data_IF_165205910172
#
_entry.id   IF_165205910172
#
_cell.length_a   1.000
_cell.length_b   1.000
_cell.length_c   1.000
_cell.angle_alpha   90.00
_cell.angle_beta   90.00
_cell.angle_gamma   90.00
#
_symmetry.space_group_name_H-M   'P 1'
#
loop_
_entity.id
_entity.type
_entity.pdbx_description
1 polymer ?
#
# COMPACT_ATOMS: atom_id res chain seq x y z
N UNK A 1 -36.16 -9.14 -12.18
CA UNK A 1 -34.85 -9.72 -11.69
C UNK A 1 -34.46 -9.20 -10.63
N UNK A 2 -33.12 -8.68 -9.83
CA UNK A 2 -32.50 -8.33 -8.95
C UNK A 2 -31.84 -7.18 -9.98
N UNK A 3 -31.93 -5.74 -8.84
CA UNK A 3 -31.41 -4.62 -9.57
C UNK A 3 -29.64 -4.48 -9.59
N UNK A 4 -29.02 -5.27 -8.78
CA UNK A 4 -27.31 -5.45 -8.34
C UNK A 4 -27.30 -6.96 -8.24
N UNK A 5 -27.39 -7.43 -9.70
CA UNK A 5 -26.79 -8.83 -9.86
C UNK A 5 -25.30 -8.44 -10.57
N UNK A 6 -24.24 -9.31 -9.37
CA UNK A 6 -23.12 -8.95 -9.64
C UNK A 6 -22.31 -9.56 -10.96
N UNK A 7 -21.65 -8.48 -11.46
CA UNK A 7 -20.32 -9.38 -11.95
C UNK A 7 -19.52 -9.00 -11.47
N UNK A 8 -18.20 -9.86 -11.73
CA UNK A 8 -16.84 -9.71 -11.28
C UNK A 8 -15.48 -10.05 -12.71
N UNK A 9 -14.66 -9.01 -13.12
CA UNK A 9 -13.56 -9.21 -14.03
C UNK A 9 -12.23 -8.96 -13.29
N UNK A 10 -11.22 -9.58 -13.65
CA UNK A 10 -10.08 -9.57 -13.34
C UNK A 10 -8.78 -9.60 -14.35
N UNK A 11 -7.95 -9.03 -14.01
CA UNK A 11 -7.06 -9.29 -14.93
C UNK A 11 -5.43 -8.62 -14.13
N UNK A 12 -4.36 -9.51 -14.04
CA UNK A 12 -3.01 -9.34 -13.85
C UNK A 12 -2.07 -9.42 -14.62
N UNK A 13 -1.08 -7.98 -15.01
CA UNK A 13 -0.15 -7.25 -15.74
C UNK A 13 0.89 -8.00 -15.20
N UNK A 14 2.27 -8.10 -16.02
CA UNK A 14 3.77 -8.10 -15.44
C UNK A 14 3.94 -6.48 -15.68
N UNK A 15 4.37 -6.03 -14.57
CA UNK A 15 5.31 -4.77 -14.91
C UNK A 15 6.67 -4.98 -14.50
N UNK A 16 7.21 -6.19 -14.35
CA UNK A 16 8.72 -6.16 -14.20
C UNK A 16 9.62 -5.34 -15.32
N UNK A 17 10.65 -4.97 -14.86
CA UNK A 17 11.41 -3.91 -15.55
C UNK A 17 12.50 -5.04 -16.92
N UNK A 18 11.76 -4.11 -17.69
CA UNK A 18 12.46 -5.00 -19.17
C UNK A 18 13.97 -5.13 -18.13
N UNK A 19 14.63 -5.59 -19.08
CA UNK A 19 16.25 -5.95 -18.96
C UNK A 19 17.17 -4.66 -19.60
N UNK A 20 16.78 -4.24 -20.55
CA UNK A 20 17.26 -2.75 -21.28
C UNK A 20 17.20 -1.46 -19.67
N UNK A 21 15.85 -1.50 -19.20
CA UNK A 21 16.37 -0.33 -18.15
C UNK A 21 17.26 -0.47 -16.92
N UNK A 22 17.55 -1.67 -16.58
CA UNK A 22 18.27 -1.86 -15.23
C UNK A 22 19.79 -0.90 -15.27
N UNK A 23 20.23 -0.53 -14.74
CA UNK A 23 20.22 -0.51 -13.56
C UNK A 23 18.44 0.66 -12.68
N UNK A 24 18.30 0.31 -11.71
CA UNK A 24 17.25 1.62 -11.03
C UNK A 24 18.26 1.90 -9.60
N UNK A 25 18.42 3.30 -9.27
CA UNK A 25 18.62 3.47 -7.98
C UNK A 25 17.32 2.58 -7.29
N UNK A 26 18.13 2.40 -5.93
CA UNK A 26 17.02 2.29 -5.05
C UNK A 26 16.52 3.79 -4.27
N UNK A 27 15.07 3.56 -4.61
CA UNK A 27 14.18 4.88 -3.58
C UNK A 27 14.54 4.50 -2.05
N UNK A 28 15.58 4.66 -1.60
CA UNK A 28 15.71 4.44 0.03
C UNK A 28 16.56 5.80 0.53
N UNK A 29 16.40 5.89 1.75
CA UNK A 29 17.08 7.57 2.42
C UNK A 29 18.12 7.80 2.12
N UNK A 30 19.20 6.66 1.69
CA UNK A 30 20.93 6.90 1.92
C UNK A 30 21.83 6.10 0.69
N UNK A 31 20.57 5.74 -0.33
CA UNK A 31 20.87 5.83 -1.87
C UNK A 31 22.00 4.99 -2.55
N UNK A 32 22.95 4.30 -1.35
CA UNK A 32 23.72 3.31 -2.04
C UNK A 32 23.99 1.88 -2.70
N UNK A 33 22.42 1.74 -3.00
CA UNK A 33 21.86 0.35 -3.38
C UNK A 33 21.33 0.54 -4.87
N UNK A 34 21.69 -0.48 -5.97
CA UNK A 34 21.12 -0.37 -7.22
C UNK A 34 20.10 -1.46 -7.56
N UNK A 35 18.83 -1.50 -7.95
CA UNK A 35 18.42 -3.04 -8.60
C UNK A 35 19.35 -3.13 -10.04
N UNK A 36 19.84 -3.83 -9.85
CA UNK A 36 20.49 -4.58 -11.46
C UNK A 36 19.82 -5.41 -11.85
N UNK A 37 18.81 -6.38 -11.62
CA UNK A 37 18.34 -7.20 -12.06
C UNK A 37 16.64 -7.56 -11.33
N UNK A 38 15.69 -8.05 -12.07
CA UNK A 38 14.41 -8.71 -11.71
C UNK A 38 14.25 -10.03 -11.39
N UNK A 39 14.71 -10.20 -9.67
CA UNK A 39 14.45 -11.93 -9.29
C UNK A 39 13.24 -12.36 -9.46
N UNK A 40 12.19 -11.87 -9.58
CA UNK A 40 10.84 -12.45 -9.80
C UNK A 40 10.02 -11.29 -10.50
N UNK A 41 9.06 -11.42 -11.26
CA UNK A 41 7.69 -10.73 -11.36
C UNK A 41 7.28 -10.05 -10.77
N UNK A 42 6.94 -8.28 -10.95
CA UNK A 42 6.07 -7.32 -10.04
C UNK A 42 4.69 -7.60 -11.27
N UNK A 43 3.98 -7.41 -10.13
CA UNK A 43 2.49 -6.87 -11.05
C UNK A 43 1.74 -6.38 -10.37
N UNK A 44 1.14 -6.03 -11.58
CA UNK A 44 -0.27 -4.61 -11.14
C UNK A 44 -1.20 -5.80 -11.73
N UNK A 45 -2.50 -5.65 -10.40
CA UNK A 45 -4.08 -6.60 -10.55
C UNK A 45 -5.06 -5.25 -10.50
N UNK A 46 -6.49 -6.01 -11.75
CA UNK A 46 -7.27 -4.83 -11.80
C UNK A 46 -8.48 -6.17 -11.65
N UNK A 47 -9.40 -5.38 -10.43
CA UNK A 47 -10.84 -5.93 -10.22
C UNK A 47 -11.70 -5.34 -10.56
N UNK A 48 -12.85 -5.12 -11.09
CA UNK A 48 -13.34 -4.55 -11.52
C UNK A 48 -15.04 -5.42 -11.28
N UNK A 49 -15.56 -5.04 -10.16
CA UNK A 49 -17.17 -5.01 -9.95
C UNK A 49 -17.86 -4.22 -10.71
N UNK A 50 -19.45 -5.18 -11.22
CA UNK A 50 -20.16 -4.65 -11.75
C UNK A 50 -21.35 -4.84 -11.60
N UNK A 51 -22.53 -4.48 -10.76
CA UNK A 51 -23.59 -4.66 -10.14
C UNK A 51 -24.27 -4.24 -10.79
N UNK A 52 -24.60 -3.83 -12.49
CA UNK A 52 -25.89 -3.73 -13.35
C UNK A 52 -25.82 -1.94 -12.90
N UNK A 53 -25.75 -1.46 -11.94
CA UNK A 53 -26.04 0.15 -11.29
C UNK A 53 -24.62 1.20 -11.55
N UNK A 54 -23.42 0.32 -10.57
CA UNK A 54 -22.34 1.01 -10.79
C UNK A 54 -21.21 -0.03 -10.90
N UNK A 55 -20.16 0.55 -11.41
CA UNK A 55 -18.94 -0.42 -11.62
C UNK A 55 -17.69 -0.02 -10.36
N UNK A 56 -17.18 -0.36 -9.67
CA UNK A 56 -16.03 -0.23 -9.09
C UNK A 56 -14.62 -1.11 -9.59
N UNK A 57 -13.54 -0.28 -9.53
CA UNK A 57 -12.41 -0.55 -9.73
C UNK A 57 -11.40 -0.69 -8.70
N UNK A 58 -11.20 -1.70 -8.29
CA UNK A 58 -9.98 -1.97 -7.91
C UNK A 58 -8.72 -2.13 -8.59
N UNK A 59 -7.52 -1.61 -8.34
CA UNK A 59 -6.24 -1.10 -9.42
C UNK A 59 -5.45 -1.46 -7.93
N UNK A 60 -4.86 -2.46 -8.04
CA UNK A 60 -3.58 -3.20 -7.11
C UNK A 60 -2.18 -2.75 -7.94
N UNK A 61 -1.49 -2.26 -6.86
CA UNK A 61 -0.11 -2.50 -8.08
C UNK A 61 1.18 -3.27 -6.78
N UNK A 62 2.52 -3.76 -6.84
CA UNK A 62 3.31 -4.04 -6.23
C UNK A 62 4.79 -2.88 -6.26
N UNK A 63 4.48 -2.07 -7.43
CA UNK A 63 5.04 -0.89 -7.64
C UNK A 63 4.24 0.49 -8.04
N UNK A 64 4.53 1.77 -8.04
CA UNK A 64 4.26 2.25 -8.74
C UNK A 64 3.49 2.36 -10.21
N UNK A 65 1.86 3.56 -10.18
CA UNK A 65 1.17 2.57 -11.67
C UNK A 65 1.38 3.78 -12.65
N UNK A 66 2.79 4.25 -12.63
CA UNK A 66 2.46 6.02 -12.89
C UNK A 66 1.54 6.73 -12.92
N UNK A 67 1.23 7.71 -14.08
CA UNK A 67 0.21 8.91 -13.57
C UNK A 67 -1.04 8.50 -13.57
N UNK A 68 -1.86 8.63 -11.90
CA UNK A 68 -2.73 7.90 -11.51
C UNK A 68 -4.11 8.61 -12.13
N UNK A 69 -3.99 10.13 -12.31
CA UNK A 69 -5.00 11.15 -12.94
C UNK A 69 -5.16 10.34 -14.16
N UNK A 70 -4.31 10.45 -15.08
CA UNK A 70 -4.52 9.77 -16.51
C UNK A 70 -5.13 8.30 -16.67
N UNK A 71 -5.10 7.36 -15.54
CA UNK A 71 -5.39 6.04 -15.47
C UNK A 71 -6.84 6.49 -14.89
N UNK A 72 -7.13 7.16 -13.94
CA UNK A 72 -8.68 7.31 -13.58
C UNK A 72 -9.45 7.95 -14.70
N UNK A 73 -8.72 8.94 -15.04
CA UNK A 73 -10.03 9.37 -16.38
C UNK A 73 -9.59 8.80 -17.48
N UNK A 74 -8.84 7.65 -17.32
CA UNK A 74 -9.27 6.59 -18.57
C UNK A 74 -10.45 5.73 -18.49
N UNK A 75 -10.44 5.67 -17.42
CA UNK A 75 -11.31 4.59 -16.59
C UNK A 75 -12.41 5.38 -16.95
N UNK A 76 -12.95 6.36 -16.54
CA UNK A 76 -14.00 7.76 -16.42
C UNK A 76 -14.48 7.78 -18.25
N UNK A 77 -13.44 7.86 -18.54
CA UNK A 77 -13.98 8.09 -19.82
C UNK A 77 -14.06 7.42 -20.85
N UNK A 78 -13.88 6.00 -21.07
CA UNK A 78 -13.73 4.74 -21.38
C UNK A 78 -14.96 3.54 -21.33
N UNK A 79 -14.69 3.69 -19.23
CA UNK A 79 -15.95 2.95 -19.06
C UNK A 79 -17.26 3.18 -18.47
N UNK A 80 -17.33 4.49 -18.27
CA UNK A 80 -17.75 4.98 -17.10
C UNK A 80 -17.94 4.79 -15.87
N UNK A 81 -16.63 4.62 -15.42
CA UNK A 81 -16.77 4.65 -13.73
C UNK A 81 -16.65 5.99 -13.12
N UNK A 82 -17.30 6.32 -12.52
CA UNK A 82 -17.17 7.65 -11.89
C UNK A 82 -16.13 7.82 -10.74
N UNK A 83 -15.29 8.22 -10.30
CA UNK A 83 -14.32 8.89 -9.79
C UNK A 83 -14.49 8.52 -8.40
N UNK A 84 -15.08 8.20 -7.58
CA UNK A 84 -15.58 7.76 -6.28
C UNK A 84 -15.46 6.28 -6.38
N UNK A 85 -15.87 5.56 -7.63
CA UNK A 85 -15.74 4.06 -7.51
C UNK A 85 -14.56 3.68 -8.07
N UNK A 86 -13.54 4.48 -8.45
CA UNK A 86 -12.22 3.54 -8.34
C UNK A 86 -10.96 4.13 -6.91
N UNK A 87 -10.36 2.95 -7.04
CA UNK A 87 -9.39 2.67 -5.79
C UNK A 87 -8.19 2.23 -6.31
N UNK A 88 -7.46 3.28 -5.86
CA UNK A 88 -6.10 2.59 -6.12
C UNK A 88 -5.32 2.76 -5.20
N UNK A 89 -4.36 1.40 -4.82
CA UNK A 89 -3.30 0.68 -3.99
C UNK A 89 -2.00 0.88 -3.93
N UNK A 90 -1.20 0.54 -3.10
CA UNK A 90 -0.04 0.14 -3.97
C UNK A 90 0.09 -1.29 -2.57
N UNK A 91 0.83 -2.54 -2.72
CA UNK A 91 1.61 -3.75 -1.87
C UNK A 91 2.36 -3.08 -0.67
N UNK A 92 2.48 -1.36 -0.95
CA UNK A 92 3.92 -1.29 0.13
C UNK A 92 5.33 -1.66 -0.53
N UNK A 93 5.62 -2.22 -0.96
CA UNK A 93 6.68 -3.08 -1.76
C UNK A 93 7.96 -2.53 -1.69
N UNK A 94 9.09 -2.58 -0.89
CA UNK A 94 10.19 -2.03 -0.55
C UNK A 94 10.98 -2.46 -0.90
N UNK A 95 10.99 -3.37 -2.54
CA UNK A 95 12.17 -4.00 -3.34
C UNK A 95 11.40 -4.36 -5.03
N UNK A 96 11.15 -3.18 -4.91
CA UNK A 96 10.35 -2.39 -6.64
C UNK A 96 11.56 -1.35 -6.70
N UNK A 97 11.45 -0.92 -8.21
CA UNK A 97 11.48 0.76 -8.60
C UNK A 97 10.57 1.68 -7.89
N UNK A 98 10.56 2.38 -7.01
CA UNK A 98 9.27 3.21 -6.51
C UNK A 98 8.88 4.54 -7.67
N UNK A 99 9.65 4.65 -8.21
CA UNK A 99 9.33 6.12 -9.02
C UNK A 99 8.99 5.72 -10.82
N UNK A 100 8.08 5.04 -10.58
CA UNK A 100 7.48 5.21 -12.42
C UNK A 100 7.10 6.57 -12.78
N UNK A 101 7.92 7.01 -12.88
CA UNK A 101 7.17 8.62 -13.10
C UNK A 101 7.14 8.89 -14.60
N UNK A 102 5.99 9.00 -15.28
CA UNK A 102 5.17 9.25 -16.75
C UNK A 102 3.98 9.75 -16.53
N UNK A 103 4.31 10.98 -17.17
CA UNK A 103 3.17 11.76 -17.54
C UNK A 103 3.25 12.07 -19.34
N UNK A 104 1.62 11.26 -19.65
CA UNK A 104 1.88 11.71 -20.91
C UNK A 104 1.28 13.19 -21.62
N UNK A 105 1.08 13.81 -20.55
CA UNK A 105 0.84 15.31 -21.05
C UNK A 105 1.92 16.23 -20.79
N UNK A 106 3.41 15.54 -20.95
CA UNK A 106 4.50 16.39 -21.06
C UNK A 106 5.90 15.56 -21.38
N UNK A 107 6.75 15.94 -21.39
CA UNK A 107 8.00 15.58 -22.09
C UNK A 107 9.28 15.48 -20.75
N UNK A 108 9.94 13.93 -21.10
CA UNK A 108 10.83 14.25 -19.78
C UNK A 108 11.70 15.38 -19.69
N UNK A 109 12.24 16.46 -20.75
CA UNK A 109 12.94 17.20 -20.78
C UNK A 109 11.99 18.62 -20.01
N UNK A 110 10.73 18.54 -19.81
CA UNK A 110 10.17 19.41 -19.84
C UNK A 110 9.63 18.86 -17.97
N UNK A 111 9.78 17.77 -17.75
CA UNK A 111 9.64 17.43 -16.54
C UNK A 111 10.78 17.68 -15.50
N UNK A 112 11.78 17.72 -16.12
CA UNK A 112 13.11 17.80 -15.73
C UNK A 112 13.29 19.59 -15.34
N UNK A 113 12.50 19.98 -15.98
CA UNK A 113 12.82 21.42 -16.42
C UNK A 113 13.16 22.42 -14.65
N UNK A 114 12.07 21.63 -13.82
CA UNK A 114 12.02 22.78 -12.45
C UNK A 114 12.37 21.43 -11.43
N UNK A 115 13.38 22.14 -10.40
CA UNK A 115 13.85 21.09 -9.30
C UNK A 115 12.27 20.82 -8.44
N UNK A 116 12.34 19.63 -8.86
CA UNK A 116 11.39 19.05 -7.76
C UNK A 116 11.34 19.05 -6.17
N UNK A 117 11.04 19.17 -5.42
CA UNK A 117 11.29 19.38 -3.87
C UNK A 117 10.50 17.82 -3.62
N UNK A 118 10.82 16.89 -3.18
CA UNK A 118 10.68 15.63 -2.66
C UNK A 118 10.65 15.66 -1.25
N UNK A 119 10.13 14.69 -0.93
CA UNK A 119 9.70 14.35 0.80
C UNK A 119 11.43 14.64 1.57
N UNK A 120 12.59 14.11 1.05
CA UNK A 120 13.80 14.00 1.10
C UNK A 120 14.96 14.73 0.80
N UNK A 121 13.85 16.00 0.38
CA UNK A 121 15.05 17.22 -0.50
C UNK A 121 15.06 17.48 -2.06
N UNK A 122 15.80 18.11 -2.78
CA UNK A 122 15.76 18.15 -3.70
C UNK A 122 15.41 16.94 -4.97
N UNK A 123 14.80 16.61 -5.76
CA UNK A 123 14.43 15.68 -6.40
C UNK A 123 16.19 15.32 -7.17
N UNK A 124 16.73 14.33 -7.50
CA UNK A 124 17.14 14.12 -8.77
C UNK A 124 16.62 14.21 -9.55
N UNK A 125 16.94 14.67 -11.13
CA UNK A 125 16.45 14.72 -12.40
C UNK A 125 15.52 13.29 -12.78
N UNK A 126 14.53 12.92 -13.32
CA UNK A 126 13.99 11.87 -13.63
C UNK A 126 15.40 11.44 -14.68
N UNK A 127 15.73 10.27 -14.88
CA UNK A 127 16.43 9.15 -15.40
C UNK A 127 15.56 8.41 -16.76
N UNK A 128 16.16 8.31 -17.88
CA UNK A 128 15.15 7.99 -18.92
C UNK A 128 14.84 6.98 -19.32
N UNK A 129 15.20 5.60 -18.40
CA UNK A 129 15.46 4.59 -18.27
C UNK A 129 13.98 4.29 -16.35
N UNK A 130 13.62 5.54 -15.82
CA UNK A 130 12.49 5.94 -14.99
C UNK A 130 11.75 6.35 -15.67
N UNK A 131 11.57 6.97 -16.57
CA UNK A 131 10.22 7.67 -17.59
C UNK A 131 9.85 6.37 -18.47
N UNK A 132 10.93 5.69 -18.75
CA UNK A 132 10.60 4.46 -20.05
C UNK A 132 9.64 3.07 -19.10
N UNK A 133 10.52 3.11 -17.79
CA UNK A 133 9.53 2.31 -16.59
C UNK A 133 8.50 2.70 -16.23
N UNK A 134 8.07 4.18 -15.85
CA UNK A 134 6.67 5.01 -16.06
C UNK A 134 5.50 4.44 -16.95
N UNK A 135 6.29 4.53 -18.48
CA UNK A 135 5.49 4.68 -19.51
C UNK A 135 5.13 3.24 -19.71
N UNK A 136 5.81 2.45 -19.32
CA UNK A 136 5.39 1.05 -19.31
C UNK A 136 4.59 0.54 -18.15
N UNK A 137 4.29 0.85 -17.05
CA UNK A 137 3.79 0.71 -15.76
C UNK A 137 2.08 1.12 -16.16
N UNK A 138 2.57 2.74 -17.06
CA UNK A 138 1.18 3.41 -17.17
C UNK A 138 0.25 2.61 -18.24
N UNK A 139 1.04 2.30 -19.46
CA UNK A 139 0.32 1.25 -20.70
C UNK A 139 -0.16 0.25 -19.96
N UNK A 140 0.77 -0.82 -19.20
CA UNK A 140 -0.25 -1.55 -18.61
C UNK A 140 -1.13 -1.78 -17.45
N UNK A 141 -0.87 -0.49 -16.88
CA UNK A 141 -2.49 -0.23 -15.95
C UNK A 141 -3.34 -0.55 -16.88
N UNK A 142 -3.03 0.66 -17.97
CA UNK A 142 -4.72 0.64 -18.88
C UNK A 142 -5.11 -0.45 -19.39
N UNK A 143 -4.15 -1.67 -20.14
CA UNK A 143 -4.31 -2.83 -20.41
C UNK A 143 -5.13 -3.74 -19.51
N UNK A 144 -4.44 -3.39 -17.95
CA UNK A 144 -5.28 -4.35 -16.77
C UNK A 144 -6.70 -4.22 -16.72
N UNK A 145 -7.00 -2.92 -16.95
CA UNK A 145 -8.05 -2.14 -16.76
C UNK A 145 -9.04 -2.60 -17.79
N UNK A 146 -9.13 -2.80 -19.43
CA UNK A 146 -8.93 -3.12 -20.49
C UNK A 146 -9.83 -4.84 -20.39
N UNK A 147 -8.47 -5.59 -20.00
CA UNK A 147 -8.89 -7.09 -19.80
C UNK A 147 -9.16 -7.48 -18.20
N UNK A 148 -9.73 -6.77 -17.82
CA UNK A 148 -10.31 -6.69 -16.55
C UNK A 148 -12.06 -6.02 -16.78
N UNK A 149 -12.41 -5.56 -17.44
CA UNK A 149 -13.42 -5.22 -18.15
C UNK A 149 -14.08 -5.82 -19.18
N UNK A 150 -13.30 -6.77 -20.02
CA UNK A 150 -13.41 -7.56 -21.11
C UNK A 150 -13.92 -9.21 -20.69
N UNK A 151 -13.13 -9.29 -19.22
CA UNK A 151 -13.44 -10.65 -18.60
C UNK A 151 -14.50 -10.31 -17.55
N UNK A 152 -15.37 -9.53 -17.49
CA UNK A 152 -16.48 -9.41 -16.78
C UNK A 152 -17.76 -10.27 -17.08
N UNK A 153 -17.74 -11.37 -15.85
CA UNK A 153 -18.92 -12.52 -15.76
C UNK A 153 -19.69 -12.33 -14.77
N UNK A 154 -20.63 -13.27 -14.60
CA UNK A 154 -21.71 -13.44 -13.35
C UNK A 154 -20.90 -13.88 -12.05
N UNK A 155 -21.27 -12.90 -11.02
CA UNK A 155 -20.40 -13.51 -9.65
C UNK A 155 -20.92 -13.20 -8.79
N UNK A 156 -20.59 -14.40 -7.76
CA UNK A 156 -20.97 -14.14 -6.43
C UNK A 156 -19.79 -13.67 -5.64
N UNK A 157 -20.36 -12.61 -4.21
CA UNK A 157 -18.83 -12.83 -3.25
C UNK A 157 -19.25 -13.40 -2.22
N UNK A 158 -18.26 -13.25 -1.28
CA UNK A 158 -17.98 -13.65 -0.18
C UNK A 158 -16.86 -13.02 0.38
N UNK A 159 -16.49 -13.01 1.88
CA UNK A 159 -15.60 -12.22 2.87
C UNK A 159 -15.41 -13.34 3.68
N UNK A 160 -14.11 -13.13 4.77
CA UNK A 160 -14.64 -14.01 5.80
C UNK A 160 -13.03 -13.26 6.06
N UNK A 161 -12.70 -13.73 7.64
CA UNK A 161 -10.73 -13.01 8.55
C UNK A 161 -10.67 -14.59 9.11
N UNK A 162 -9.81 -14.64 8.67
CA UNK A 162 -8.70 -15.41 9.71
C UNK A 162 -7.90 -15.03 10.58
N UNK A 163 -6.54 -15.79 10.97
CA UNK A 163 -4.86 -15.21 11.17
C UNK A 163 -4.19 -15.57 10.69
N UNK A 164 -3.35 -14.84 10.59
CA UNK A 164 -1.90 -15.12 10.23
C UNK A 164 -0.52 -14.38 11.49
N UNK A 165 0.43 -15.31 11.26
CA UNK A 165 0.96 -14.96 11.99
C UNK A 165 2.85 -14.40 11.98
N UNK A 166 2.72 -13.73 10.71
CA UNK A 166 4.32 -13.48 9.92
C UNK A 166 4.45 -11.82 10.45
N UNK A 167 3.59 -10.95 10.86
CA UNK A 167 4.10 -9.89 11.19
C UNK A 167 4.47 -9.55 13.16
N UNK A 168 5.17 -8.57 13.29
CA UNK A 168 5.33 -8.27 14.85
C UNK A 168 5.76 -6.88 14.92
N UNK A 169 5.38 -5.77 15.91
CA UNK A 169 5.71 -4.55 15.96
C UNK A 169 6.98 -4.50 15.62
N UNK A 170 7.51 -3.76 15.23
CA UNK A 170 9.17 -3.14 14.94
C UNK A 170 9.39 -2.01 15.77
N UNK A 171 8.42 -1.59 16.61
CA UNK A 171 9.11 -0.34 17.96
C UNK A 171 9.86 -1.40 19.12
N UNK A 172 10.81 -1.58 18.98
CA UNK A 172 11.90 -2.18 19.83
C UNK A 172 12.24 -1.18 20.16
N UNK A 173 12.22 -1.37 21.97
CA UNK A 173 12.56 -0.97 23.20
C UNK A 173 14.09 -1.20 23.58
N UNK A 174 15.13 -0.39 23.18
CA UNK A 174 16.67 -0.25 23.21
C UNK A 174 16.73 -0.31 24.92
N UNK A 175 18.11 -1.08 25.24
CA UNK A 175 18.57 -0.93 26.49
C UNK A 175 18.83 0.81 27.19
N UNK A 176 19.24 1.75 25.93
CA UNK A 176 19.21 2.89 26.81
C UNK A 176 17.96 3.70 26.94
N UNK A 177 16.85 2.99 26.69
CA UNK A 177 15.59 3.93 26.41
C UNK A 177 15.18 4.28 25.20
N UNK A 178 15.75 4.24 24.16
CA UNK A 178 15.43 4.32 22.99
C UNK A 178 14.58 4.04 22.20
N UNK A 179 13.41 4.11 21.39
CA UNK A 179 13.05 3.24 20.02
C UNK A 179 13.75 2.96 19.23
N UNK A 180 13.48 1.96 18.47
CA UNK A 180 14.46 1.46 17.45
C UNK A 180 13.40 0.94 16.16
N UNK A 181 14.27 0.94 14.77
CA UNK A 181 13.62 -0.70 14.37
C UNK A 181 14.05 -1.69 14.64
N UNK A 182 12.92 -2.65 15.00
CA UNK A 182 14.07 -3.79 15.53
C UNK A 182 12.66 -4.96 15.92
N UNK A 183 12.34 -5.68 16.85
CA UNK A 183 11.11 -6.54 17.12
C UNK A 183 10.63 -6.39 18.59
N UNK A 184 9.84 -6.37 18.36
CA UNK A 184 8.78 -6.00 19.43
C UNK A 184 7.53 -6.91 19.97
N UNK A 185 7.67 -8.04 20.25
CA UNK A 185 6.15 -9.22 20.99
C UNK A 185 5.65 -8.55 22.16
N UNK A 186 5.73 -7.81 22.93
CA UNK A 186 5.11 -6.96 23.77
C UNK A 186 4.12 -5.84 23.17
N UNK A 187 4.27 -5.39 22.13
CA UNK A 187 3.71 -4.32 21.37
C UNK A 187 2.19 -5.13 20.38
N UNK A 188 1.20 -4.18 20.32
CA UNK A 188 0.08 -5.13 19.44
C UNK A 188 0.56 -5.50 17.94
N UNK A 189 -0.01 -6.35 17.52
CA UNK A 189 0.21 -6.84 16.09
C UNK A 189 -1.13 -7.44 15.89
N UNK A 190 -2.08 -6.49 15.09
CA UNK A 190 -3.19 -7.40 14.26
C UNK A 190 -3.12 -8.37 13.15
N UNK A 191 -3.39 -9.74 14.14
CA UNK A 191 -3.15 -10.87 13.25
C UNK A 191 -4.27 -11.30 12.34
N UNK A 192 -5.59 -10.83 12.41
CA UNK A 192 -6.49 -10.61 11.60
C UNK A 192 -5.72 -10.73 9.53
N UNK A 193 -6.26 -11.30 9.33
CA UNK A 193 -6.34 -12.00 7.93
C UNK A 193 -7.75 -12.09 7.12
N UNK A 194 -7.83 -10.67 6.90
CA UNK A 194 -9.46 -10.20 6.00
C UNK A 194 -8.95 -10.97 4.42
N UNK A 195 -9.92 -11.35 3.56
CA UNK A 195 -10.24 -11.96 2.64
C UNK A 195 -11.37 -11.61 1.77
N UNK A 196 -11.57 -11.17 1.22
CA UNK A 196 -12.69 -11.18 -0.08
C UNK A 196 -12.26 -12.07 -1.35
N UNK A 197 -13.14 -12.80 -1.62
CA UNK A 197 -13.87 -13.87 -2.62
C UNK A 197 -14.96 -13.59 -3.77
N UNK A 198 -14.13 -13.05 -5.19
CA UNK A 198 -15.18 -13.32 -6.17
C UNK A 198 -14.94 -14.80 -7.00
N UNK A 199 -16.34 -15.87 -6.92
CA UNK A 199 -16.57 -16.54 -8.13
C UNK A 199 -17.57 -16.66 -8.76
N UNK A 200 -17.03 -17.46 -10.02
CA UNK A 200 -18.31 -17.22 -10.92
C UNK A 200 -19.52 -18.55 -10.56
N UNK A 201 -20.47 -18.58 -11.35
CA UNK A 201 -21.46 -19.64 -11.34
C UNK A 201 -21.37 -20.62 -10.95
N UNK A 202 -20.01 -21.46 -11.20
CA UNK A 202 -19.96 -22.78 -11.22
C UNK A 202 -18.30 -23.12 -9.88
N UNK A 203 -18.55 -21.35 -8.78
CA UNK A 203 -17.66 -21.58 -8.09
C UNK A 203 -16.16 -21.70 -8.28
N UNK A 204 -15.91 -21.47 -9.22
CA UNK A 204 -14.53 -21.14 -9.80
C UNK A 204 -13.99 -19.82 -9.02
N UNK A 205 -12.82 -19.70 -8.84
CA UNK A 205 -12.06 -18.26 -7.97
C UNK A 205 -11.95 -17.18 -8.81
N UNK A 206 -12.78 -16.05 -9.61
CA UNK A 206 -12.01 -15.39 -10.80
C UNK A 206 -10.98 -14.38 -9.36
N UNK A 207 -11.49 -13.48 -8.60
CA UNK A 207 -10.29 -13.06 -8.24
C UNK A 207 -10.51 -13.27 -6.42
N UNK A 208 -9.22 -12.74 -5.55
CA UNK A 208 -9.58 -12.41 -4.27
C UNK A 208 -8.72 -11.53 -4.35
N UNK A 209 -9.20 -10.68 -2.85
CA UNK A 209 -8.19 -9.53 -1.94
C UNK A 209 -7.69 -10.22 -0.92
N UNK A 210 -6.04 -9.75 -0.39
CA UNK A 210 -5.82 -10.57 0.81
C UNK A 210 -5.60 -9.21 1.38
N UNK A 211 -5.88 -8.85 2.76
CA UNK A 211 -5.79 -7.56 3.52
C UNK A 211 -4.97 -8.01 4.97
N UNK A 212 -3.55 -7.54 4.90
CA UNK A 212 -2.73 -8.02 6.00
C UNK A 212 -2.02 -6.52 6.36
N UNK A 213 -1.57 -6.72 8.01
CA UNK A 213 -1.23 -5.61 8.98
C UNK A 213 0.41 -5.73 8.84
N UNK A 214 1.23 -5.81 8.02
CA UNK A 214 2.33 -6.01 7.56
C UNK A 214 2.98 -5.35 6.43
N UNK A 215 4.55 -4.62 6.95
CA UNK A 215 5.01 -4.39 5.37
C UNK A 215 6.10 -5.12 4.79
N UNK A 216 6.03 -5.10 3.53
CA UNK A 216 6.23 -5.70 2.95
C UNK A 216 7.70 -5.36 2.18
N UNK A 217 8.96 -5.58 3.65
CA UNK A 217 10.22 -5.22 3.63
C UNK A 217 11.41 -6.54 3.43
N UNK A 218 10.59 -8.01 3.31
CA UNK A 218 11.63 -9.12 3.09
C UNK A 218 13.21 -8.91 1.99
N UNK A 219 12.79 -8.35 1.33
CA UNK A 219 13.58 -7.84 0.28
C UNK A 219 14.87 -6.51 0.18
N UNK A 220 14.16 -5.84 1.56
CA UNK A 220 14.91 -4.14 1.26
C UNK A 220 16.09 -4.89 1.58
N UNK A 221 17.11 -4.14 0.94
CA UNK A 221 18.84 -3.69 0.93
C UNK A 221 19.16 -4.93 0.36
N UNK A 222 18.82 -5.71 1.06
CA UNK A 222 19.05 -7.48 0.37
C UNK A 222 19.82 -7.28 -1.13
N UNK A 223 21.11 -8.02 -0.86
CA UNK A 223 22.43 -7.96 -1.69
C UNK A 223 22.67 -9.28 -2.03
N UNK A 224 22.38 -9.71 -3.52
CA UNK A 224 23.52 -11.14 -3.30
C UNK A 224 24.70 -11.02 -3.26
N UNK A 225 25.37 -12.67 -2.95
CA UNK A 225 26.29 -12.43 -3.34
C UNK A 225 27.64 -11.93 -4.06
N UNK A 226 27.58 -10.90 -4.95
CA UNK A 226 27.84 -10.00 -6.07
C UNK A 226 27.75 -8.61 -5.53
N UNK A 227 26.90 -8.07 -4.28
CA UNK A 227 26.60 -7.18 -3.93
C UNK A 227 25.28 -6.66 -4.69
N UNK A 228 24.37 -7.34 -5.62
CA UNK A 228 23.53 -6.67 -6.45
C UNK A 228 22.28 -6.70 -5.46
N UNK A 229 21.35 -5.85 -6.00
CA UNK A 229 19.79 -6.00 -5.41
C UNK A 229 19.49 -6.64 -6.71
N UNK A 230 18.18 -7.11 -6.12
CA UNK A 230 16.98 -7.60 -7.02
C UNK A 230 15.79 -7.02 -7.13
N UNK A 231 15.36 -6.46 -7.95
CA UNK A 231 13.74 -5.54 -7.65
C UNK A 231 13.04 -6.95 -7.48
N UNK A 232 11.99 -7.22 -7.24
CA UNK A 232 10.72 -8.18 -7.17
C UNK A 232 9.96 -7.41 -6.18
N UNK A 233 8.56 -8.14 -6.64
CA UNK A 233 6.66 -7.61 -5.74
C UNK A 233 7.43 -7.88 -4.32
N UNK A 234 8.33 -8.12 -3.12
CA UNK A 234 8.47 -8.90 -1.94
C UNK A 234 7.41 -9.49 -1.60
N UNK A 235 7.16 -9.79 -0.68
CA UNK A 235 6.59 -10.51 0.36
C UNK A 235 5.41 -10.49 -0.07
N UNK A 236 4.84 -9.26 -0.36
CA UNK A 236 3.24 -9.30 -0.59
C UNK A 236 3.04 -9.83 -1.82
N UNK A 237 3.63 -9.82 -3.06
CA UNK A 237 4.08 -9.89 -4.17
C UNK A 237 3.75 -11.57 -4.58
N UNK A 238 4.74 -12.37 -3.88
CA UNK A 238 4.99 -13.52 -3.48
C UNK A 238 4.05 -14.37 -2.96
N UNK A 239 3.20 -13.87 -1.94
CA UNK A 239 1.67 -14.07 -1.35
C UNK A 239 0.92 -14.08 -2.36
N UNK A 240 1.00 -13.14 -2.83
CA UNK A 240 -0.32 -12.93 -3.74
C UNK A 240 -0.10 -14.16 -5.00
N UNK A 241 1.21 -14.58 -5.41
CA UNK A 241 1.40 -15.40 -6.32
C UNK A 241 1.22 -16.92 -5.72
N UNK A 242 1.56 -16.77 -4.80
CA UNK A 242 1.66 -18.62 -4.26
C UNK A 242 0.16 -18.95 -3.90
N UNK A 243 -0.91 -18.14 -3.51
CA UNK A 243 -2.52 -18.04 -3.92
C UNK A 243 -3.00 -18.43 -5.06
N UNK A 244 -2.34 -17.72 -6.56
CA UNK A 244 -2.60 -18.45 -7.25
C UNK A 244 -2.25 -19.04 -8.10
N UNK A 245 -1.08 -19.63 -7.72
CA UNK A 245 -0.14 -20.80 -8.05
C UNK A 245 -1.31 -22.00 -7.89
N UNK A 246 -1.71 -21.54 -6.05
CA UNK A 246 -2.38 -22.77 -5.79
C UNK A 246 -3.87 -22.89 -6.51
N UNK A 247 -4.06 -22.35 -6.77
CA UNK A 247 -5.69 -22.24 -7.69
C UNK A 247 -5.18 -22.37 -9.19
N UNK A 248 -4.46 -21.66 -9.79
CA UNK A 248 -3.82 -22.41 -10.89
C UNK A 248 -3.67 -23.90 -11.08
N UNK A 249 -2.85 -24.86 -9.63
CA UNK A 249 -2.90 -25.94 -9.89
C UNK A 249 -4.32 -26.83 -9.60
N UNK A 250 -5.50 -26.14 -9.40
CA UNK A 250 -6.80 -26.38 -9.14
C UNK A 250 -7.49 -26.81 -10.08
N UNK A 251 -6.93 -25.78 -11.39
CA UNK A 251 -7.73 -25.47 -12.86
C UNK A 251 -8.04 -24.61 -13.00
N UNK A 252 -7.85 -23.41 -11.79
CA UNK A 252 -8.48 -22.33 -11.69
C UNK A 252 -7.95 -21.02 -12.28
N UNK A 253 -7.90 -20.04 -13.43
CA UNK A 253 -7.29 -18.78 -13.41
C UNK A 253 -7.90 -17.41 -12.47
N UNK A 254 -6.91 -17.50 -11.25
CA UNK A 254 -7.53 -16.47 -10.55
C UNK A 254 -6.39 -15.62 -10.48
N UNK A 255 -7.00 -14.38 -10.39
CA UNK A 255 -6.40 -12.97 -9.84
C UNK A 255 -6.35 -12.60 -8.27
N UNK A 256 -5.61 -12.80 -7.53
CA UNK A 256 -5.42 -12.19 -6.35
C UNK A 256 -4.34 -11.08 -5.57
N UNK A 257 -5.32 -9.91 -5.32
CA UNK A 257 -4.84 -8.92 -5.07
C UNK A 257 -3.98 -8.82 -2.88
N UNK A 258 -3.20 -8.10 -3.44
CA UNK A 258 -2.82 -8.07 -1.57
C UNK A 258 -2.31 -6.87 -1.35
N UNK A 259 -3.48 -6.52 -0.20
CA UNK A 259 -3.15 -5.16 0.06
C UNK A 259 -2.75 -5.23 1.64
N UNK A 260 -2.25 -3.58 2.01
CA UNK A 260 -1.28 -3.85 3.45
C UNK A 260 -2.45 -2.79 4.11
N UNK A 261 -3.05 -3.80 5.28
CA UNK A 261 -3.84 -2.80 6.31
C UNK A 261 -2.92 -1.84 6.93
N UNK A 262 -3.35 -1.80 8.47
CA UNK A 262 -2.53 -0.99 9.46
C UNK A 262 -1.40 -1.31 9.82
N UNK A 263 -0.37 -1.23 9.02
CA UNK A 263 0.96 -2.06 8.97
C UNK A 263 2.27 -1.11 9.23
N UNK A 264 2.26 0.39 9.62
CA UNK A 264 3.06 1.18 9.99
C UNK A 264 4.02 0.46 10.42
N UNK A 265 3.52 0.06 11.66
CA UNK A 265 4.41 -0.58 12.72
C UNK A 265 4.44 -1.47 12.64
N UNK A 266 4.47 -2.31 11.97
CA UNK A 266 4.79 -3.67 11.78
C UNK A 266 5.35 -4.40 10.60
N UNK A 267 6.34 -5.50 11.07
CA UNK A 267 7.18 -5.79 9.60
C UNK A 267 7.34 -7.43 9.81
N UNK A 268 7.75 -7.74 9.08
CA UNK A 268 7.83 -9.57 8.58
C UNK A 268 8.85 -10.22 9.88
N UNK A 269 8.48 -10.71 10.98
CA UNK A 269 9.19 -11.44 11.87
C UNK A 269 10.42 -11.92 11.87
N UNK A 270 11.22 -12.00 10.55
CA UNK A 270 12.34 -12.19 10.57
C UNK A 270 13.04 -10.84 9.67
N UNK A 271 12.75 -9.88 9.82
CA UNK A 271 13.20 -8.14 9.51
C UNK A 271 13.86 -7.60 10.31
N UNK A 272 14.78 -7.30 10.68
CA UNK A 272 15.28 -6.48 11.65
C UNK A 272 15.90 -7.17 12.70
N UNK A 273 17.14 -7.22 12.86
CA UNK A 273 17.83 -7.70 14.15
C UNK A 273 18.39 -6.86 14.61
N UNK A 274 18.90 -6.62 15.70
CA UNK A 274 19.67 -6.32 16.72
C UNK A 274 20.83 -7.11 17.46
N UNK A 275 21.83 -6.72 17.44
CA UNK A 275 23.39 -7.32 17.96
C UNK A 275 23.23 -6.78 19.33
N UNK A 276 23.01 -7.29 20.61
CA UNK A 276 23.17 -6.54 21.92
C UNK A 276 24.34 -6.98 22.40
N UNK A 277 25.56 -6.29 22.98
CA UNK A 277 26.65 -6.38 23.41
C UNK A 277 26.54 -6.23 25.32
N UNK A 278 27.10 -6.59 26.41
CA UNK A 278 27.25 -6.66 27.49
C UNK A 278 27.29 -5.73 28.37
N UNK A 279 28.05 -4.56 27.42
CA UNK A 279 28.24 -2.91 28.15
C UNK A 279 26.91 -2.61 28.14
N UNK A 280 26.07 -2.48 27.35
CA UNK A 280 24.28 -2.17 26.93
C UNK A 280 24.97 -1.33 25.43
N UNK A 281 25.69 -1.48 24.75
CA UNK A 281 26.05 -1.12 23.14
C UNK A 281 25.57 -2.26 22.82
N UNK A 282 24.51 -1.60 21.15
CA UNK A 282 24.10 -2.44 19.88
C UNK A 282 24.33 -1.95 18.74
N UNK A 283 24.05 -2.64 17.73
CA UNK A 283 24.26 -3.03 16.68
C UNK A 283 23.24 -3.06 15.62
N UNK A 284 22.65 -2.47 15.16
CA UNK A 284 22.09 -3.17 13.93
C UNK A 284 22.81 -4.70 13.14
N UNK A 285 22.12 -5.70 13.42
CA UNK A 285 22.88 -7.13 12.93
C UNK A 285 22.67 -7.42 11.33
N UNK A 286 23.36 -7.06 10.64
CA UNK A 286 23.83 -6.53 9.49
C UNK A 286 23.65 -7.90 8.95
N UNK A 287 23.99 -8.73 9.49
CA UNK A 287 24.41 -10.47 8.92
C UNK A 287 22.85 -10.97 8.75
N UNK A 288 21.73 -10.50 9.09
CA UNK A 288 20.26 -10.66 9.19
C UNK A 288 19.51 -9.51 8.11
N UNK A 289 20.12 -8.65 8.17
CA UNK A 289 19.48 -7.26 7.37
C UNK A 289 19.90 -7.22 5.90
N UNK A 290 21.51 -7.66 5.96
CA UNK A 290 21.60 -7.08 4.66
C UNK A 290 22.62 -8.49 3.89
N UNK A 291 23.26 -9.39 4.89
CA UNK A 291 24.09 -9.80 3.98
C UNK A 291 23.91 -11.50 4.17
N UNK A 292 22.99 -11.70 4.20
CA UNK A 292 22.67 -13.14 4.00
C UNK A 292 21.85 -13.82 2.26
N UNK A 293 21.29 -12.26 1.73
CA UNK A 293 21.62 -12.55 -0.03
C UNK A 293 20.06 -14.00 -0.16
N UNK A 294 20.51 -14.88 -0.96
CA UNK A 294 19.62 -15.74 -1.06
C UNK A 294 18.95 -16.78 0.25
N UNK A 295 20.35 -16.13 1.18
CA UNK A 295 18.98 -16.43 2.95
C UNK A 295 17.28 -15.31 3.46
N UNK A 296 17.88 -14.54 2.79
CA UNK A 296 16.57 -13.42 3.50
C UNK A 296 15.64 -13.70 2.55
N UNK A 297 15.97 -14.27 1.07
CA UNK A 297 14.75 -14.49 -0.28
C UNK A 297 14.18 -16.24 0.35
N UNK A 298 14.52 -16.87 0.92
CA UNK A 298 14.48 -18.01 1.10
C UNK A 298 13.66 -18.11 2.17
N UNK A 299 13.61 -16.97 3.48
CA UNK A 299 12.81 -16.67 4.23
C UNK A 299 11.30 -15.53 3.87
N UNK A 300 11.64 -14.82 2.74
CA UNK A 300 10.42 -14.21 2.00
C UNK A 300 9.68 -15.15 1.81
N UNK A 301 10.27 -16.21 0.87
CA UNK A 301 9.32 -17.23 0.09
C UNK A 301 8.70 -18.43 1.62
N UNK A 302 9.37 -18.05 2.46
CA UNK A 302 8.39 -19.44 3.48
C UNK A 302 7.45 -18.36 4.20
N UNK A 303 7.78 -17.41 4.21
CA UNK A 303 6.35 -16.41 4.81
C UNK A 303 5.63 -16.05 3.94
N UNK A 304 5.55 -15.97 2.52
CA UNK A 304 5.21 -16.04 1.68
C UNK A 304 4.06 -17.10 1.49
N UNK A 305 4.39 -18.39 1.32
CA UNK A 305 4.06 -19.39 1.68
C UNK A 305 3.09 -19.78 2.55
N UNK A 306 3.39 -19.45 4.04
CA UNK A 306 3.26 -19.28 5.61
C UNK A 306 1.76 -18.74 5.54
N UNK A 307 1.90 -17.66 4.77
CA UNK A 307 0.63 -17.07 5.00
C UNK A 307 -0.61 -16.97 3.62
N UNK A 308 0.33 -17.19 2.32
CA UNK A 308 -0.46 -17.93 1.10
C UNK A 308 -1.42 -19.30 1.61
N UNK A 309 -0.77 -20.21 2.69
CA UNK A 309 -1.60 -21.15 3.14
C UNK A 309 -2.72 -20.85 3.99
N UNK A 310 -2.56 -19.56 5.00
CA UNK A 310 -3.69 -19.12 5.89
C UNK A 310 -4.45 -18.64 5.18
N UNK A 311 -4.28 -18.01 4.03
CA UNK A 311 -5.15 -17.09 3.09
C UNK A 311 -5.93 -18.22 2.59
N UNK A 312 -5.26 -19.44 2.16
CA UNK A 312 -5.87 -20.11 1.25
C UNK A 312 -7.04 -21.24 1.80
N UNK A 313 -6.85 -21.50 3.46
CA UNK A 313 -8.25 -21.74 4.71
C UNK A 313 -8.86 -21.03 4.64
N UNK A 314 -8.60 -19.70 4.85
CA UNK A 314 -9.78 -18.50 4.91
C UNK A 314 -10.87 -18.32 3.65
N UNK A 315 -10.10 -18.34 2.22
CA UNK A 315 -10.74 -18.56 0.99
C UNK A 315 -11.83 -19.41 0.41
N UNK A 316 -11.31 -20.95 1.19
CA UNK A 316 -12.04 -22.10 0.95
C UNK A 316 -13.31 -22.00 2.43
N UNK A 317 -12.76 -21.68 3.49
CA UNK A 317 -13.80 -21.75 4.39
C UNK A 317 -15.33 -20.35 4.25
N UNK A 318 -15.15 -19.75 3.01
CA UNK A 318 -16.19 -18.91 2.47
C UNK A 318 -17.03 -20.15 1.89
N UNK A 319 -18.39 -20.12 2.72
CA UNK A 319 -19.37 -20.82 1.68
C UNK A 319 -20.95 -19.84 1.66
N UNK A 320 -20.63 -18.63 2.25
CA UNK A 320 -21.90 -18.08 2.08
C UNK A 320 -21.54 -16.98 1.11
N UNK A 321 -22.54 -16.96 -0.34
CA UNK A 321 -21.67 -16.16 -1.72
C UNK A 321 -23.24 -15.64 -1.69
N UNK A 322 -23.28 -14.29 -2.36
CA UNK A 322 -24.03 -13.66 -2.20
C UNK A 322 -23.79 -13.26 -3.78
N UNK A 323 -24.94 -13.09 -4.88
CA UNK A 323 -25.01 -12.64 -6.11
C UNK A 323 -25.40 -11.01 -6.40
N UNK A 324 -25.92 -10.59 -5.14
CA UNK A 324 -27.16 -9.05 -5.65
C UNK A 324 -26.39 -8.23 -4.55
N UNK A 325 -25.38 -7.78 -4.99
CA UNK A 325 -24.56 -7.07 -4.00
C UNK A 325 -24.69 -5.08 -4.42
N UNK A 326 -25.21 -4.72 -3.67
CA UNK A 326 -25.10 -3.41 -3.24
C UNK A 326 -23.47 -2.44 -3.58
N UNK A 327 -23.05 -1.81 -3.84
CA UNK A 327 -22.13 -1.05 -3.53
C UNK A 327 -22.14 0.41 -3.22
N UNK A 328 -21.64 0.64 -2.15
CA UNK A 328 -22.30 2.00 -1.68
C UNK A 328 -20.71 3.08 -1.35
N UNK A 329 -20.61 3.90 -1.63
CA UNK A 329 -19.03 4.56 -1.74
C UNK A 329 -19.26 6.30 -1.30
N UNK A 330 -18.34 6.51 0.04
CA UNK A 330 -18.46 7.81 0.63
C UNK A 330 -16.57 8.02 0.40
N UNK A 331 -16.26 9.66 -0.17
CA UNK A 331 -14.82 9.90 -0.03
C UNK A 331 -15.21 10.91 0.69
N UNK A 332 -13.81 11.73 1.22
CA UNK A 332 -13.50 12.70 1.89
C UNK A 332 -11.76 13.20 2.01
N UNK A 333 -12.14 14.61 1.73
CA UNK A 333 -10.32 15.09 2.08
C UNK A 333 -10.11 15.48 3.50
N UNK A 334 -10.11 15.26 4.43
CA UNK A 334 -9.30 16.10 5.46
C UNK A 334 -8.44 16.84 5.19
N UNK A 335 -8.64 18.13 5.60
CA UNK A 335 -7.25 19.39 6.25
C UNK A 335 -7.14 19.48 6.95
N UNK A 336 -5.97 18.90 7.41
CA UNK A 336 -5.58 18.81 8.96
C UNK A 336 -4.28 19.97 8.87
N UNK A 337 -4.12 20.64 10.08
CA UNK A 337 -3.32 21.92 10.30
C UNK A 337 -1.35 21.25 10.29
N UNK A 338 -0.46 21.50 9.28
CA UNK A 338 0.59 20.91 9.55
C UNK A 338 1.44 21.86 10.75
N UNK A 339 2.89 20.41 10.73
CA UNK A 339 3.53 21.35 11.62
C UNK A 339 4.48 21.92 10.63
N UNK A 340 5.81 22.61 10.84
CA UNK A 340 6.72 22.54 10.30
C UNK A 340 7.63 21.68 10.13
N UNK A 341 7.08 21.14 8.71
CA UNK A 341 8.15 20.25 8.27
C UNK A 341 9.44 19.68 7.90
N UNK A 342 9.98 19.21 9.00
CA UNK A 342 11.43 18.85 9.51
C UNK A 342 12.08 17.48 8.40
N UNK A 343 12.99 18.17 8.10
CA UNK A 343 13.93 17.10 7.14
C UNK A 343 13.61 15.62 7.39
N UNK A 344 12.90 15.23 6.67
CA UNK A 344 12.84 14.14 7.18
C UNK A 344 13.86 12.69 6.52
N UNK A 345 14.08 11.78 7.05
CA UNK A 345 15.15 10.21 6.67
C UNK A 345 16.06 10.37 7.16
N UNK A 346 16.47 11.42 7.63
CA UNK A 346 18.37 11.65 8.39
C UNK A 346 18.52 11.37 9.93
N UNK A 347 19.34 10.61 10.78
CA UNK A 347 19.63 10.96 11.78
C UNK A 347 18.86 11.99 12.50
N UNK A 348 19.26 13.28 11.55
CA UNK A 348 19.39 14.93 11.57
C UNK A 348 17.68 14.65 12.11
N UNK A 349 16.45 13.40 11.99
CA UNK A 349 15.51 14.10 12.69
C UNK A 349 15.02 14.42 14.18
N UNK A 350 16.09 14.05 14.60
CA UNK A 350 16.58 13.70 15.96
C UNK A 350 17.36 15.33 16.52
N UNK A 351 17.71 16.05 15.66
CA UNK A 351 18.74 17.25 15.54
C UNK A 351 17.68 18.31 15.16
N UNK A 352 17.77 19.24 16.33
CA UNK A 352 16.84 20.35 16.60
C UNK A 352 17.55 21.53 15.30
N UNK A 353 18.24 20.89 14.57
CA UNK A 353 18.41 21.75 13.46
C UNK A 353 17.16 22.53 12.29
N UNK A 354 17.13 23.50 12.44
CA UNK A 354 16.15 24.25 11.51
C UNK A 354 16.51 24.04 10.20
N UNK A 355 15.75 23.57 9.53
CA UNK A 355 15.12 23.47 7.89
C UNK A 355 15.59 25.21 7.42
N UNK A 356 16.26 24.86 6.57
CA UNK A 356 16.84 25.91 5.29
C UNK A 356 15.54 26.12 4.50
N UNK A 357 14.41 26.42 5.17
CA UNK A 357 13.00 27.03 4.33
C UNK A 357 13.17 27.54 3.03
N UNK A 358 14.75 28.24 2.30
CA UNK A 358 14.41 28.45 1.51
C UNK A 358 14.92 27.50 0.10
N UNK A 359 15.24 25.88 0.83
CA UNK A 359 15.19 24.87 0.19
C UNK A 359 13.96 24.41 -0.17
N UNK A 360 12.76 24.57 0.00
CA UNK A 360 11.47 23.49 0.11
C UNK A 360 10.38 24.56 0.00
N UNK A 361 10.50 24.88 -1.20
CA UNK A 361 9.47 25.53 -2.28
C UNK A 361 8.05 25.34 -1.29
N UNK A 362 7.74 24.30 -1.10
CA UNK A 362 6.48 24.01 -0.42
C UNK A 362 5.95 24.08 1.29
N UNK A 363 6.60 24.49 1.42
CA UNK A 363 6.86 24.87 3.11
C UNK A 363 6.30 25.80 3.66
N UNK A 364 6.13 26.78 2.49
CA UNK A 364 5.74 28.38 2.36
C UNK A 364 4.01 28.81 1.86
N UNK A 365 3.46 28.26 2.71
CA UNK A 365 2.16 28.11 2.83
C UNK A 365 1.58 28.33 4.00
N UNK A 366 1.50 29.77 3.78
CA UNK A 366 1.02 30.65 4.87
C UNK A 366 0.00 30.12 6.07
N UNK A 367 -0.82 29.20 5.72
CA UNK A 367 -1.43 28.28 6.54
C UNK A 367 -1.34 26.89 6.75
N UNK A 368 -0.19 26.32 6.48
CA UNK A 368 0.19 25.12 6.78
C UNK A 368 -0.90 23.50 6.88
N UNK A 369 -1.11 23.10 5.74
CA UNK A 369 -2.49 22.35 5.83
C UNK A 369 -1.72 20.89 5.33
N UNK A 370 -2.13 19.84 5.50
CA UNK A 370 -1.74 18.19 5.28
C UNK A 370 -3.45 17.97 4.62
N UNK A 371 -3.24 17.64 3.59
CA UNK A 371 -4.62 16.70 3.03
C UNK A 371 -4.47 15.11 2.90
N UNK A 372 -5.54 14.57 3.44
CA UNK A 372 -5.46 12.85 4.01
C UNK A 372 -6.66 12.76 2.96
N UNK A 373 -6.91 12.13 1.67
CA UNK A 373 -7.74 11.23 1.42
C UNK A 373 -8.10 9.89 2.23
N UNK A 374 -9.70 9.87 2.61
CA UNK A 374 -10.47 8.56 3.13
C UNK A 374 -11.38 8.47 1.89
N UNK A 375 -11.26 7.03 1.96
CA UNK A 375 -12.60 6.64 0.70
C UNK A 375 -13.34 5.28 2.20
N UNK A 376 -14.45 5.58 2.27
CA UNK A 376 -15.27 4.00 2.58
C UNK A 376 -16.21 3.38 1.42
N UNK A 377 -16.06 2.11 1.32
CA UNK A 377 -16.20 1.47 0.09
C UNK A 377 -16.92 0.39 0.70
N UNK A 378 -18.63 0.11 0.55
CA UNK A 378 -19.49 -0.91 1.36
C UNK A 378 -19.69 -1.81 0.28
N UNK A 379 -19.22 -2.95 0.45
CA UNK A 379 -19.68 -4.12 -0.94
C UNK A 379 -20.46 -4.97 0.22
N UNK A 380 -21.49 -5.02 -0.48
CA UNK A 380 -22.65 -5.85 0.88
C UNK A 380 -22.94 -5.47 1.78
N UNK A 381 -22.46 -6.15 2.68
CA UNK A 381 -22.50 -6.40 4.08
C UNK A 381 -21.37 -5.92 4.88
N UNK A 382 -19.85 -6.11 3.78
CA UNK A 382 -18.58 -5.54 4.05
C UNK A 382 -18.07 -4.34 3.66
N UNK A 383 -17.64 -3.33 5.30
CA UNK A 383 -17.19 -2.34 5.01
C UNK A 383 -15.33 -2.27 4.60
N UNK A 384 -15.04 -1.33 3.86
CA UNK A 384 -13.76 -1.21 3.56
C UNK A 384 -13.15 0.39 3.65
N UNK A 385 -12.44 0.33 4.66
CA UNK A 385 -11.88 1.87 4.57
C UNK A 385 -10.24 1.65 4.04
N UNK A 386 -10.66 3.09 3.32
CA UNK A 386 -8.84 3.28 2.64
C UNK A 386 -8.58 4.80 3.36
N UNK A 387 -7.48 4.51 3.50
CA UNK A 387 -6.39 5.72 4.02
C UNK A 387 -5.13 5.93 3.30
N UNK A 388 -5.15 7.54 3.12
CA UNK A 388 -4.20 7.75 1.97
C UNK A 388 -2.95 8.09 3.03
N UNK A 389 -1.36 7.48 2.95
CA UNK A 389 -0.34 7.26 3.72
C UNK A 389 -0.13 5.59 4.54
N UNK A 390 -0.05 5.54 5.34
CA UNK A 390 0.59 4.05 6.49
C UNK A 390 -0.04 4.49 7.67
N UNK A 391 -0.41 3.40 8.45
CA UNK A 391 -1.58 3.74 9.58
C UNK A 391 -0.82 2.77 11.02
N UNK A 392 -0.80 3.25 11.90
CA UNK A 392 -0.21 2.38 12.94
C UNK A 392 -1.29 1.51 13.30
N UNK A 393 -0.55 0.57 13.74
CA UNK A 393 -1.30 -0.82 13.78
C UNK A 393 -2.68 -1.02 15.00
N UNK A 394 -1.72 0.04 16.06
CA UNK A 394 -2.85 0.40 17.15
C UNK A 394 -4.19 1.23 16.96
N UNK A 395 -4.14 2.42 15.84
CA UNK A 395 -5.17 2.87 15.69
C UNK A 395 -6.11 2.08 14.51
N UNK A 396 -5.46 1.34 13.34
CA UNK A 396 -6.45 0.57 13.21
C UNK A 396 -7.12 -0.89 13.83
N UNK A 397 -6.49 -0.93 14.93
CA UNK A 397 -7.52 -2.10 15.87
C UNK A 397 -8.00 -0.81 16.30
N UNK A 398 -8.23 0.28 16.99
CA UNK A 398 -9.23 0.85 17.38
C UNK A 398 -10.29 1.76 16.34
N UNK A 399 -10.06 1.48 15.15
CA UNK A 399 -11.20 1.81 14.26
C UNK A 399 -11.96 0.65 13.77
N UNK A 400 -11.36 -0.35 13.84
CA UNK A 400 -12.24 -2.19 13.56
C UNK A 400 -13.22 -2.27 14.62
N UNK A 401 -12.71 -2.18 15.73
CA UNK A 401 -13.71 -1.80 17.64
C UNK A 401 -14.59 -0.70 17.03
N UNK A 402 -14.37 0.39 16.67
CA UNK A 402 -15.26 1.60 16.61
C UNK A 402 -16.47 1.35 15.74
N UNK A 403 -16.35 0.89 14.32
CA UNK A 403 -17.18 0.82 13.26
C UNK A 403 -18.33 0.44 13.67
N UNK A 404 -19.21 1.09 12.82
CA UNK A 404 -20.53 0.61 12.98
C UNK A 404 -21.31 -0.69 12.16
N UNK A 405 -20.06 -1.08 11.37
CA UNK A 405 -20.39 -2.52 10.89
C UNK A 405 -19.07 -3.11 11.15
N UNK A 406 -19.47 -4.79 11.65
CA UNK A 406 -18.01 -5.84 11.83
C UNK A 406 -17.55 -5.74 10.16
N UNK A 407 -16.14 -6.35 10.96
CA UNK A 407 -15.18 -6.90 9.57
C UNK A 407 -14.74 -5.64 9.13
N UNK A 408 -14.83 -4.67 9.60
CA UNK A 408 -14.11 -3.58 8.56
C UNK A 408 -12.30 -3.57 8.39
N UNK A 409 -12.38 -3.83 6.88
CA UNK A 409 -11.20 -4.18 6.33
C UNK A 409 -10.59 -2.69 5.79
N UNK A 410 -9.46 -1.82 6.64
CA UNK A 410 -8.55 -1.54 6.22
C UNK A 410 -6.96 -1.01 5.61
N UNK A 411 -7.61 -0.64 4.28
CA UNK A 411 -6.57 -0.24 2.78
C UNK A 411 -5.46 0.41 3.46
N UNK A 412 -4.14 0.36 3.77
CA UNK A 412 -3.27 1.45 3.43
C UNK A 412 -2.78 1.91 2.42
N UNK A 413 -1.55 2.62 2.59
CA UNK A 413 -1.24 3.25 0.71
C UNK A 413 -2.36 3.24 -0.12
N UNK A 414 -3.48 4.08 0.27
CA UNK A 414 -4.16 4.45 -0.93
C UNK A 414 -3.98 5.83 -1.22
N UNK A 415 -4.04 5.60 -2.77
CA UNK A 415 -3.62 6.76 -3.64
C UNK A 415 -5.16 7.32 -3.77
N UNK A 416 -5.24 8.84 -3.34
CA UNK A 416 -6.76 9.45 -4.45
C UNK A 416 -6.02 9.62 -5.60
N UNK A 417 -6.90 9.77 -6.31
CA UNK A 417 -6.24 10.41 -7.83
C UNK A 417 -7.19 11.42 -8.21
N UNK A 418 -6.05 12.21 -7.14
CA UNK A 418 -6.56 14.37 -6.32
C UNK A 418 -6.32 14.53 -7.98
N UNK A 419 -6.82 15.71 -8.15
CA UNK A 419 -6.57 16.73 -8.93
C UNK A 419 -5.10 17.33 -8.78
N UNK A 420 -4.87 17.78 -10.07
CA UNK A 420 -3.09 18.22 -10.26
C UNK A 420 -2.63 19.37 -9.23
N UNK A 421 -3.81 19.98 -9.24
CA UNK A 421 -3.67 21.34 -8.09
C UNK A 421 -3.80 20.97 -6.58
N UNK A 422 -4.33 19.67 -6.13
CA UNK A 422 -4.20 19.44 -4.86
C UNK A 422 -2.50 18.62 -4.70
N UNK A 423 -2.28 17.90 -5.55
CA UNK A 423 -1.17 17.07 -5.65
C UNK A 423 -0.12 17.69 -5.26
N UNK A 424 0.20 19.01 -5.66
CA UNK A 424 1.02 19.56 -4.92
C UNK A 424 1.17 20.85 -4.38
N UNK A 425 0.91 19.82 -3.07
CA UNK A 425 0.00 20.51 -1.43
C UNK A 425 0.29 19.24 -0.86
N UNK A 426 0.92 19.15 0.01
CA UNK A 426 1.20 18.13 0.96
C UNK A 426 0.14 17.12 1.60
N UNK A 427 0.15 15.78 0.60
CA UNK A 427 -0.36 14.57 0.61
C UNK A 427 0.14 13.66 1.99
N UNK A 428 -0.55 13.31 1.80
CA UNK A 428 -0.31 12.00 3.05
C UNK A 428 -0.36 12.02 3.84
N UNK A 429 -0.71 11.59 5.22
CA UNK A 429 0.58 11.70 6.74
C UNK A 429 0.98 10.44 5.85
N UNK A 430 2.35 9.98 5.93
CA UNK A 430 3.21 9.28 5.07
C UNK A 430 2.67 8.02 7.06
N UNK A 431 2.91 8.62 7.64
CA UNK A 431 2.53 7.55 9.02
C UNK A 431 1.37 8.28 9.57
N UNK A 432 0.28 7.83 10.11
CA UNK A 432 -0.78 7.99 10.81
C UNK A 432 -0.59 7.52 12.28
N UNK A 433 0.31 8.60 13.23
CA UNK A 433 1.02 8.15 14.27
C UNK A 433 -0.39 8.50 15.52
N UNK A 434 -0.48 7.23 16.45
CA UNK A 434 -1.24 7.42 17.55
C UNK A 434 -0.41 8.75 18.64
N UNK A 435 -1.10 9.39 19.75
CA UNK A 435 -0.42 9.78 20.84
C UNK A 435 1.12 9.01 21.13
N UNK A 436 1.19 8.28 21.57
CA UNK A 436 1.95 7.08 22.19
C UNK A 436 3.17 7.26 20.86
N UNK A 437 3.13 7.09 19.54
CA UNK A 437 4.03 7.03 18.26
C UNK A 437 4.57 8.80 18.61
N UNK A 438 3.46 9.94 18.87
CA UNK A 438 3.92 11.30 18.53
C UNK A 438 4.74 11.25 20.03
N UNK A 439 4.91 11.01 21.08
CA UNK A 439 5.37 11.59 22.07
C UNK A 439 6.53 10.54 22.28
N UNK A 440 6.83 9.28 21.85
CA UNK A 440 8.08 8.35 22.34
C UNK A 440 8.83 7.95 20.78
N UNK A 441 8.59 8.74 19.64
CA UNK A 441 9.53 8.58 18.65
C UNK A 441 10.12 7.50 18.31
N UNK A 442 9.65 6.41 17.19
CA UNK A 442 10.63 5.83 16.64
C UNK A 442 11.35 6.91 15.58
N UNK A 443 12.48 6.39 14.47
CA UNK A 443 12.52 7.51 13.46
C UNK A 443 11.70 7.60 12.63
N UNK A 444 10.93 6.69 12.23
CA UNK A 444 10.15 6.10 11.10
C UNK A 444 8.89 7.39 11.56
N UNK A 445 8.48 7.60 12.76
CA UNK A 445 6.93 8.48 13.01
C UNK A 445 7.21 9.64 13.60
N UNK A 446 8.52 10.30 13.51
CA UNK A 446 8.36 11.73 13.43
C UNK A 446 8.46 12.42 12.02
N UNK A 447 7.73 11.55 11.26
CA UNK A 447 7.12 11.72 9.64
C UNK A 447 5.97 12.57 9.84
N UNK A 448 5.14 12.47 10.79
CA UNK A 448 3.84 12.97 10.62
C UNK A 448 3.69 14.61 10.50
N UNK A 449 3.08 15.20 9.60
CA UNK A 449 2.99 16.78 9.42
C UNK A 449 2.06 17.47 10.07
N UNK A 450 1.20 16.26 10.54
CA UNK A 450 0.12 16.40 11.31
C UNK A 450 -0.01 17.74 12.44
N UNK A 451 -0.66 18.80 13.08
CA UNK A 451 0.00 19.12 14.28
C UNK A 451 -0.71 18.64 15.39
N UNK A 452 -0.37 18.47 16.56
CA UNK A 452 -1.04 18.07 18.04
C UNK A 452 -1.70 16.50 17.21
N UNK A 453 -0.94 15.61 16.89
CA UNK A 453 -1.70 13.79 17.24
C UNK A 453 -3.19 13.96 16.98
N UNK A 454 -4.13 15.71 16.28
CA UNK A 454 -4.95 15.38 16.28
C UNK A 454 -5.52 14.27 15.11
N UNK A 455 -5.13 13.27 14.23
CA UNK A 455 -4.96 12.58 13.28
C UNK A 455 -6.05 11.30 13.29
N UNK A 456 -5.57 11.15 14.52
CA UNK A 456 -6.47 9.68 14.87
C UNK A 456 -8.14 10.27 15.31
N UNK A 457 -8.37 11.45 16.33
CA UNK A 457 -9.84 12.31 16.44
C UNK A 457 -10.31 12.08 14.76
N UNK A 458 -9.76 13.36 13.83
CA UNK A 458 -10.44 13.64 13.12
C UNK A 458 -10.60 12.71 11.84
N UNK A 459 -9.57 11.60 12.05
CA UNK A 459 -10.02 10.17 10.88
C UNK A 459 -11.42 9.36 11.31
N UNK A 460 -11.13 9.29 13.04
CA UNK A 460 -12.32 8.42 12.89
C UNK A 460 -13.79 9.75 12.98
N UNK A 461 -13.51 10.47 13.85
CA UNK A 461 -15.01 11.85 13.26
C UNK A 461 -15.31 11.25 11.46
N UNK A 462 -14.39 11.42 10.63
CA UNK A 462 -15.16 11.55 9.22
C UNK A 462 -14.97 10.15 8.67
N UNK A 463 -14.92 9.06 9.33
CA UNK A 463 -15.27 7.66 9.15
C UNK A 463 -16.94 7.26 9.84
N UNK A 464 -16.94 7.87 10.91
CA UNK A 464 -18.50 8.02 11.31
C UNK A 464 -19.06 8.53 10.23
N UNK A 465 -18.70 9.78 10.24
CA UNK A 465 -20.15 10.83 9.38
C UNK A 465 -19.94 9.58 7.63
N UNK A 466 -18.58 9.19 7.32
CA UNK A 466 -18.87 8.53 5.87
C UNK A 466 -20.12 7.33 6.36
N UNK A 467 -19.77 6.54 7.26
CA UNK A 467 -20.86 5.86 7.67
C UNK A 467 -22.05 6.10 7.57
N UNK A 468 -22.34 7.09 8.27
CA UNK A 468 -23.93 7.70 8.31
C UNK A 468 -24.53 7.95 6.73
N UNK A 469 -23.44 8.70 6.18
CA UNK A 469 -23.50 8.60 4.19
C UNK A 469 -24.30 7.63 3.85
N UNK A 470 -23.41 6.18 4.37
CA UNK A 470 -23.73 5.61 3.23
C UNK A 470 -25.10 4.10 3.91
N UNK A 471 -24.83 4.37 5.00
CA UNK A 471 -25.99 3.52 5.72
C UNK A 471 -27.71 4.32 5.96
N UNK A 472 -27.10 5.71 5.94
CA UNK A 472 -28.74 6.27 5.50
C UNK A 472 -28.77 7.79 4.90
N UNK A 473 -28.73 7.00 3.41
CA UNK A 473 -28.44 7.93 2.04
C UNK A 473 -29.75 8.66 1.57
N UNK A 474 -30.92 8.55 2.80
CA UNK A 474 -32.04 9.56 2.46
C UNK A 474 -32.22 10.61 3.84
N UNK A 475 -30.77 10.72 4.53
CA UNK A 475 -31.40 11.93 5.38
C UNK A 475 -30.44 13.24 5.07
#
# INVERSE_FOLDING_TARGET
MSKYRLKVGAARKDVTPLPSMFPFKQADLNGDGQYTYARQAIHLRAVILDNGVKRFLFLVSETECGNLHYIKKYAMEKYGITEDYISFSNTHSHSCPLKAVYDPGTTLEEMNREVKMGEFGPESPVQQNEWDYGKYCFEQSIAAIDDAVANLKPARFGHAEGKSYINISRDELLPNGQYAFGTNPERPSDKTLSVLKFVDENGSMIAGIINYAVHSTMGFRVKDKDGNMAAYGDLAGEIANFVEEAYAIRGEETVVAWTIAAGANQTPVHSFFHTYHPDGSWEPDERYNHYLGGYMWKLSAHMAARQGNDALKVFDSISKLKENIRIDVAERYLKLPATKVTNWGLPQLFDDREIDDSKMHNVDVPNQFVYIGLKLIKIGDLPVFCYEGEMMVEIGMRLKEAAPLKNLVIVTCYQPAVDRDLHDRFHGSHYYVDKWGFENHTPSYGRNPVKDAITEEKVTEAMFDMFDEILNPDI
#
